data_IF_138130785485
#
_entry.id   IF_138130785485
#
_cell.length_a   1.000
_cell.length_b   1.000
_cell.length_c   1.000
_cell.angle_alpha   90.00
_cell.angle_beta   90.00
_cell.angle_gamma   90.00
#
_symmetry.space_group_name_H-M   'P 1'
#
loop_
_entity.id
_entity.type
_entity.pdbx_description
1 polymer ?
#
# COMPACT_ATOMS: atom_id res chain seq x y z
N UNK A 1 -62.97 -18.37 -16.40
CA UNK A 1 -61.51 -19.33 -17.01
C UNK A 1 -60.83 -18.06 -17.94
N UNK A 2 -59.90 -17.80 -16.98
CA UNK A 2 -58.43 -17.71 -16.87
C UNK A 2 -57.72 -16.64 -18.24
N UNK A 3 -57.48 -15.89 -17.22
CA UNK A 3 -55.93 -14.74 -17.58
C UNK A 3 -54.68 -15.63 -17.60
N UNK A 4 -54.58 -15.34 -18.80
CA UNK A 4 -52.90 -15.59 -18.56
C UNK A 4 -52.10 -14.34 -19.36
N UNK A 5 -50.82 -14.01 -18.36
CA UNK A 5 -50.16 -13.04 -18.59
C UNK A 5 -48.77 -13.56 -19.28
N UNK A 6 -48.73 -13.17 -20.74
CA UNK A 6 -46.98 -13.78 -21.60
C UNK A 6 -45.89 -12.69 -21.23
N UNK A 7 -45.50 -13.61 -20.12
CA UNK A 7 -43.78 -12.52 -19.60
C UNK A 7 -42.66 -13.08 -20.66
N UNK A 8 -42.64 -11.88 -21.14
CA UNK A 8 -41.33 -11.70 -21.88
C UNK A 8 -40.11 -12.08 -21.77
N UNK A 9 -39.74 -13.35 -21.79
CA UNK A 9 -38.10 -13.38 -21.71
C UNK A 9 -36.75 -12.85 -22.91
N UNK A 10 -36.15 -11.98 -22.29
CA UNK A 10 -35.09 -11.64 -22.78
C UNK A 10 -33.45 -12.74 -23.52
N UNK A 11 -33.89 -12.73 -24.79
CA UNK A 11 -32.95 -13.88 -25.77
C UNK A 11 -31.35 -13.23 -24.76
N UNK A 12 -31.09 -13.85 -24.33
CA UNK A 12 -29.27 -13.91 -23.78
C UNK A 12 -28.56 -14.85 -24.27
N UNK A 13 -28.86 -15.86 -24.67
CA UNK A 13 -28.30 -16.93 -25.33
C UNK A 13 -27.62 -17.30 -26.40
N UNK A 14 -28.14 -15.65 -27.78
CA UNK A 14 -27.73 -15.61 -29.22
C UNK A 14 -26.79 -14.73 -29.69
N UNK A 15 -25.90 -14.29 -28.94
CA UNK A 15 -24.92 -13.52 -28.81
C UNK A 15 -23.44 -14.50 -28.90
N UNK A 16 -23.24 -15.10 -27.89
CA UNK A 16 -22.09 -15.71 -27.53
C UNK A 16 -21.89 -16.78 -28.58
N UNK A 17 -22.78 -17.70 -29.17
CA UNK A 17 -22.58 -18.88 -29.96
C UNK A 17 -21.95 -18.48 -31.48
N UNK A 18 -22.43 -17.10 -32.36
CA UNK A 18 -21.95 -16.45 -33.32
C UNK A 18 -20.08 -16.45 -33.44
N UNK A 19 -19.81 -15.96 -31.89
CA UNK A 19 -18.76 -15.13 -32.21
C UNK A 19 -17.57 -16.53 -31.75
N UNK A 20 -18.53 -17.59 -30.81
CA UNK A 20 -17.16 -18.77 -31.12
C UNK A 20 -17.37 -19.60 -32.48
N UNK A 21 -18.07 -19.14 -32.83
CA UNK A 21 -18.64 -20.18 -34.35
C UNK A 21 -17.76 -19.68 -35.33
N UNK A 22 -17.52 -18.05 -35.14
CA UNK A 22 -16.93 -17.17 -35.99
C UNK A 22 -15.08 -17.23 -35.85
N UNK A 23 -15.16 -17.20 -34.32
CA UNK A 23 -13.79 -17.70 -34.03
C UNK A 23 -12.69 -19.25 -34.71
N UNK A 24 -13.96 -20.54 -34.26
CA UNK A 24 -13.75 -21.58 -34.93
C UNK A 24 -13.56 -21.48 -36.37
N UNK A 25 -14.34 -21.00 -36.74
CA UNK A 25 -14.34 -20.56 -38.67
C UNK A 25 -12.94 -20.40 -39.05
N UNK A 26 -12.51 -18.89 -38.07
CA UNK A 26 -11.32 -18.69 -38.93
C UNK A 26 -10.03 -19.30 -38.29
N UNK A 27 -10.02 -19.53 -37.37
CA UNK A 27 -9.31 -20.95 -36.93
C UNK A 27 -8.58 -22.15 -38.10
N UNK A 28 -9.86 -22.40 -38.26
CA UNK A 28 -10.05 -23.48 -39.90
C UNK A 28 -9.33 -23.22 -40.98
N UNK A 29 -9.90 -21.55 -40.98
CA UNK A 29 -9.55 -21.09 -42.21
C UNK A 29 -7.96 -20.24 -42.72
N UNK A 30 -7.24 -20.50 -41.47
CA UNK A 30 -6.02 -19.31 -41.39
C UNK A 30 -5.29 -20.73 -40.32
N UNK A 31 -4.27 -21.86 -41.73
CA UNK A 31 -3.52 -22.96 -40.97
C UNK A 31 -1.99 -22.12 -40.86
N UNK A 32 -1.80 -20.68 -40.80
CA UNK A 32 -0.58 -20.47 -40.45
C UNK A 32 -0.85 -19.65 -39.08
N UNK A 33 -1.54 -18.87 -38.59
CA UNK A 33 -2.09 -18.17 -37.72
C UNK A 33 -2.10 -19.40 -36.35
N UNK A 34 -2.33 -20.39 -36.21
CA UNK A 34 -3.08 -21.36 -35.46
C UNK A 34 -1.34 -21.69 -35.07
N UNK A 35 -0.79 -21.85 -35.72
CA UNK A 35 1.20 -22.16 -35.54
C UNK A 35 1.35 -21.07 -34.40
N UNK A 36 1.18 -19.47 -35.15
CA UNK A 36 1.50 -18.34 -34.60
C UNK A 36 1.23 -18.30 -32.75
N UNK A 37 -0.65 -18.83 -33.21
CA UNK A 37 -1.07 -19.00 -31.72
C UNK A 37 -0.56 -19.97 -30.88
N UNK A 38 -0.57 -21.09 -31.20
CA UNK A 38 -0.18 -22.20 -30.44
C UNK A 38 1.77 -21.92 -29.74
N UNK A 39 2.66 -21.32 -30.74
CA UNK A 39 3.85 -20.51 -30.03
C UNK A 39 3.42 -19.70 -29.22
N UNK A 40 2.62 -18.80 -29.62
CA UNK A 40 1.95 -17.53 -28.34
C UNK A 40 2.01 -17.88 -26.89
N UNK A 41 1.34 -19.39 -27.15
CA UNK A 41 0.36 -19.64 -25.37
C UNK A 41 1.77 -20.58 -25.21
N UNK A 42 2.83 -21.29 -25.39
CA UNK A 42 3.29 -21.73 -25.60
C UNK A 42 4.61 -20.80 -24.79
N UNK A 43 5.17 -20.08 -25.23
CA UNK A 43 6.12 -19.06 -24.79
C UNK A 43 5.21 -18.46 -23.35
N UNK A 44 3.94 -18.08 -23.67
CA UNK A 44 3.33 -17.26 -21.91
C UNK A 44 3.37 -18.52 -21.29
N UNK A 45 3.11 -19.55 -21.64
CA UNK A 45 2.99 -20.54 -20.43
C UNK A 45 4.37 -21.20 -19.68
N UNK A 46 5.67 -21.11 -20.81
CA UNK A 46 6.78 -20.91 -20.22
C UNK A 46 7.43 -19.40 -19.32
N UNK A 47 6.93 -18.65 -19.56
CA UNK A 47 7.12 -17.26 -18.85
C UNK A 47 6.47 -17.37 -17.71
N UNK A 48 5.20 -18.10 -17.60
CA UNK A 48 4.04 -18.32 -16.10
C UNK A 48 4.75 -19.19 -15.65
N UNK A 49 5.34 -20.43 -15.77
CA UNK A 49 6.18 -21.34 -15.35
C UNK A 49 7.38 -20.81 -14.31
N UNK A 50 8.22 -20.25 -15.46
CA UNK A 50 9.52 -19.63 -14.77
C UNK A 50 9.28 -18.48 -13.65
N UNK A 51 8.05 -17.41 -13.96
CA UNK A 51 7.85 -17.07 -13.18
C UNK A 51 7.17 -17.24 -11.61
N UNK A 52 6.60 -18.25 -11.84
CA UNK A 52 6.03 -19.21 -10.61
C UNK A 52 7.44 -19.90 -10.14
N UNK A 53 8.16 -20.36 -10.80
CA UNK A 53 9.17 -21.15 -10.19
C UNK A 53 10.20 -20.39 -9.38
N UNK A 54 10.44 -18.99 -9.75
CA UNK A 54 11.37 -17.93 -9.67
C UNK A 54 11.17 -17.36 -8.43
N UNK A 55 9.20 -16.64 -8.49
CA UNK A 55 9.17 -15.80 -7.48
C UNK A 55 9.00 -16.76 -6.06
N UNK A 56 9.25 -18.33 -5.86
CA UNK A 56 8.95 -19.05 -4.91
C UNK A 56 10.63 -19.26 -4.51
N UNK A 57 11.71 -19.67 -5.21
CA UNK A 57 12.75 -19.40 -4.56
C UNK A 57 13.23 -18.28 -4.13
N UNK A 58 13.10 -17.07 -5.03
CA UNK A 58 13.63 -15.98 -4.85
C UNK A 58 13.17 -15.74 -3.16
N UNK A 59 11.56 -15.91 -2.73
CA UNK A 59 11.13 -15.44 -1.72
C UNK A 59 11.80 -16.21 -0.35
N UNK A 60 12.48 -17.55 -0.56
CA UNK A 60 12.68 -18.11 -0.03
C UNK A 60 14.24 -17.93 0.29
N UNK A 61 15.14 -17.63 -0.55
CA UNK A 61 16.46 -16.68 -0.61
C UNK A 61 16.05 -15.59 0.10
N UNK A 62 15.26 -14.49 -0.07
CA UNK A 62 15.03 -13.18 0.41
C UNK A 62 14.61 -13.67 1.80
N UNK A 63 14.26 -14.58 2.39
CA UNK A 63 13.52 -14.33 3.82
C UNK A 63 14.92 -15.05 4.46
N UNK A 64 15.71 -15.83 4.19
CA UNK A 64 17.25 -16.42 4.53
C UNK A 64 18.10 -14.92 4.64
N UNK A 65 18.21 -13.97 3.37
CA UNK A 65 18.92 -13.04 3.86
C UNK A 65 18.28 -11.59 4.25
N UNK A 66 16.92 -11.87 5.01
CA UNK A 66 16.03 -11.33 5.28
C UNK A 66 16.66 -11.33 7.28
N UNK A 67 16.64 -12.44 7.14
CA UNK A 67 17.23 -12.91 8.57
C UNK A 67 18.74 -12.89 9.31
N UNK A 68 19.09 -12.70 8.20
CA UNK A 68 21.10 -12.05 8.51
C UNK A 68 20.37 -10.67 8.84
N UNK A 69 20.17 -10.21 8.02
CA UNK A 69 20.23 -8.46 8.00
C UNK A 69 19.42 -7.78 9.43
N UNK A 70 18.37 -8.77 9.93
CA UNK A 70 17.46 -8.57 10.84
C UNK A 70 18.91 -8.70 12.51
N UNK A 71 19.97 -9.23 12.54
CA UNK A 71 20.82 -9.38 13.31
C UNK A 71 21.51 -7.91 13.40
N UNK A 72 21.29 -7.83 12.21
CA UNK A 72 22.34 -6.13 12.39
C UNK A 72 21.07 -4.71 12.96
N UNK A 73 19.99 -4.71 12.85
CA UNK A 73 18.77 -3.99 13.00
C UNK A 73 18.85 -4.32 15.19
N UNK A 74 18.89 -5.60 15.12
CA UNK A 74 19.04 -5.40 16.74
C UNK A 74 20.04 -5.24 17.86
N UNK A 75 21.29 -5.30 16.97
CA UNK A 75 22.56 -4.61 17.36
C UNK A 75 22.41 -3.42 17.42
N UNK A 76 21.69 -2.74 16.91
CA UNK A 76 21.61 -0.86 16.30
C UNK A 76 22.20 -1.10 15.43
N UNK A 77 23.31 -1.02 14.74
CA UNK A 77 24.31 -1.37 13.99
C UNK A 77 23.36 -0.47 12.67
N UNK A 78 22.74 0.65 12.59
CA UNK A 78 22.14 0.78 11.25
C UNK A 78 22.87 1.35 10.45
N UNK A 79 23.99 1.12 10.19
CA UNK A 79 24.72 1.34 8.88
C UNK A 79 24.96 -0.10 8.20
N UNK A 80 25.57 -1.32 9.08
CA UNK A 80 25.44 -2.41 8.70
C UNK A 80 23.66 -3.12 8.10
N UNK A 81 22.81 -2.20 8.81
CA UNK A 81 21.40 -2.62 8.65
C UNK A 81 21.20 -2.80 6.97
N UNK A 82 21.59 -1.04 7.31
CA UNK A 82 21.44 -0.58 5.78
C UNK A 82 21.80 -1.18 4.70
N UNK A 83 22.89 -1.31 4.74
CA UNK A 83 23.90 -1.74 3.37
C UNK A 83 23.16 -3.40 3.49
N UNK A 84 22.92 -4.07 4.37
CA UNK A 84 22.01 -5.26 4.01
C UNK A 84 21.05 -5.41 3.63
N UNK A 85 19.88 -4.93 4.07
CA UNK A 85 19.14 -4.43 4.27
C UNK A 85 18.84 -3.66 2.50
N UNK A 86 19.26 -3.00 2.10
CA UNK A 86 19.44 -2.24 0.95
C UNK A 86 19.46 -3.44 -0.37
N UNK A 87 20.50 -4.25 -0.61
CA UNK A 87 20.55 -5.45 -1.44
C UNK A 87 19.51 -6.65 -1.38
N UNK A 88 18.88 -6.59 -0.06
CA UNK A 88 17.58 -7.66 0.29
C UNK A 88 16.35 -6.96 -0.84
N UNK A 89 16.41 -5.09 -0.67
CA UNK A 89 15.38 -4.48 -1.36
C UNK A 89 15.60 -4.52 -3.04
N UNK A 90 17.01 -4.79 -3.41
CA UNK A 90 17.63 -4.50 -5.09
C UNK A 90 17.54 -5.95 -5.57
N UNK A 91 18.02 -7.15 -4.96
CA UNK A 91 18.08 -7.98 -5.50
C UNK A 91 16.56 -8.57 -5.66
N UNK A 92 15.93 -9.16 -4.55
CA UNK A 92 14.54 -9.39 -4.38
C UNK A 92 13.28 -8.86 -4.40
N UNK A 93 13.50 -7.31 -5.45
CA UNK A 93 12.17 -6.63 -5.78
C UNK A 93 10.97 -7.70 -5.82
N UNK A 94 10.03 -6.87 -5.07
CA UNK A 94 8.80 -7.92 -5.47
C UNK A 94 8.36 -9.17 -4.41
N UNK A 95 9.96 -9.75 -3.77
CA UNK A 95 9.24 -10.67 -2.68
C UNK A 95 8.76 -9.91 -1.72
N UNK A 96 7.89 -10.25 -0.54
CA UNK A 96 7.55 -9.90 0.72
C UNK A 96 8.75 -9.84 1.53
N UNK A 97 9.43 -10.57 1.80
CA UNK A 97 10.82 -10.45 2.52
C UNK A 97 11.47 -8.67 2.07
N UNK A 98 11.46 -8.83 0.79
CA UNK A 98 12.17 -7.15 0.51
C UNK A 98 11.21 -6.01 0.70
N UNK A 99 9.84 -6.33 0.74
CA UNK A 99 8.50 -5.58 1.11
C UNK A 99 9.25 -5.19 3.29
N UNK A 100 9.51 -6.22 3.39
CA UNK A 100 9.69 -6.04 4.76
C UNK A 100 11.05 -5.26 5.18
N UNK A 101 12.02 -5.98 4.40
CA UNK A 101 13.66 -5.00 4.42
C UNK A 101 13.23 -3.96 4.08
N UNK A 102 12.10 -3.05 3.16
CA UNK A 102 12.11 -1.97 2.73
C UNK A 102 11.27 -1.19 4.03
N UNK A 103 10.40 -1.53 4.54
CA UNK A 103 10.43 -0.84 6.21
C UNK A 103 11.73 -1.22 6.75
N UNK A 104 12.29 -1.89 7.13
CA UNK A 104 13.13 -1.93 8.00
C UNK A 104 14.39 -0.72 7.54
N UNK A 105 14.77 -0.80 6.71
CA UNK A 105 15.68 -0.02 5.71
C UNK A 105 15.70 1.42 5.84
N UNK A 106 14.14 1.78 5.51
CA UNK A 106 13.36 3.24 5.99
C UNK A 106 13.60 3.56 7.48
N UNK A 107 13.00 2.50 8.44
CA UNK A 107 13.09 2.52 9.51
C UNK A 107 15.04 2.80 10.14
N UNK A 108 15.90 2.34 9.59
CA UNK A 108 17.50 2.40 9.68
C UNK A 108 18.14 3.64 9.22
N UNK A 109 17.28 4.17 7.99
CA UNK A 109 17.77 5.56 7.70
C UNK A 109 17.19 6.65 8.30
N UNK A 110 16.11 6.39 9.09
CA UNK A 110 15.46 7.59 10.01
C UNK A 110 16.26 7.08 11.36
N UNK A 111 16.60 6.26 11.95
CA UNK A 111 17.57 6.10 12.88
C UNK A 111 18.70 6.90 12.96
N UNK A 112 19.41 6.80 11.68
CA UNK A 112 20.48 7.37 11.68
C UNK A 112 20.51 8.73 11.56
N UNK A 113 19.63 9.59 11.08
CA UNK A 113 19.19 10.53 10.40
C UNK A 113 19.09 11.20 9.56
N UNK A 114 18.64 10.16 8.11
CA UNK A 114 18.81 10.40 7.10
C UNK A 114 17.62 10.13 6.50
N UNK A 115 17.28 11.22 6.71
CA UNK A 115 15.51 11.35 6.61
C UNK A 115 15.35 11.43 5.47
N UNK A 116 16.13 12.21 4.33
CA UNK A 116 16.01 12.33 2.75
C UNK A 116 16.10 10.84 2.07
N UNK A 117 16.67 9.96 2.67
CA UNK A 117 16.93 8.72 1.67
C UNK A 117 15.51 7.89 2.24
N UNK A 118 15.04 8.05 3.49
CA UNK A 118 14.16 7.15 4.00
C UNK A 118 13.01 7.81 3.19
N UNK A 119 12.82 9.37 3.13
CA UNK A 119 11.77 9.60 2.03
C UNK A 119 11.70 9.32 0.71
N UNK A 120 12.94 9.60 -0.21
CA UNK A 120 13.01 9.07 -1.52
C UNK A 120 12.23 7.74 -1.67
N UNK A 121 12.83 6.48 -0.56
CA UNK A 121 12.60 5.42 -0.48
C UNK A 121 10.99 5.18 -0.40
N UNK A 122 10.72 5.52 0.62
CA UNK A 122 9.17 5.09 1.09
C UNK A 122 8.56 6.13 0.26
N UNK A 123 8.46 6.93 -0.51
CA UNK A 123 7.71 7.65 -1.65
C UNK A 123 7.32 6.91 -2.83
N UNK A 124 8.36 6.00 -3.18
CA UNK A 124 8.16 5.21 -4.32
C UNK A 124 7.74 3.77 -3.84
N UNK A 125 7.99 3.16 -2.65
CA UNK A 125 7.55 1.76 -2.01
C UNK A 125 5.74 1.86 -1.69
N UNK A 126 5.81 2.83 -0.77
CA UNK A 126 4.50 3.10 -0.10
C UNK A 126 3.22 2.93 -1.20
N UNK A 127 2.95 3.79 -2.34
CA UNK A 127 1.95 3.44 -3.44
C UNK A 127 1.20 2.44 -3.77
N UNK A 128 2.91 0.67 -4.06
CA UNK A 128 2.44 0.04 -4.74
C UNK A 128 2.89 -1.17 -3.13
N UNK A 129 3.04 -0.62 -2.06
CA UNK A 129 3.30 -1.95 -0.97
C UNK A 129 2.56 -2.94 -0.50
N UNK A 130 2.15 -4.16 -0.05
CA UNK A 130 1.19 -4.99 0.15
C UNK A 130 0.49 -4.47 1.46
N UNK A 131 -0.92 -4.79 1.34
CA UNK A 131 -1.97 -3.99 2.53
C UNK A 131 -0.90 -4.21 3.72
N UNK A 132 -0.20 -5.35 4.03
CA UNK A 132 0.17 -5.54 5.41
C UNK A 132 1.22 -4.01 5.46
N UNK A 133 2.13 -3.77 4.99
CA UNK A 133 2.84 -3.06 5.11
C UNK A 133 2.26 -1.47 4.89
N UNK A 134 1.45 -0.71 3.75
CA UNK A 134 1.29 0.08 3.16
C UNK A 134 0.93 1.38 4.32
N UNK A 135 0.41 0.70 5.52
CA UNK A 135 0.34 2.05 6.14
C UNK A 135 1.63 1.81 6.97
N UNK A 136 2.22 1.18 7.72
CA UNK A 136 3.19 1.29 8.28
C UNK A 136 4.41 2.17 7.00
N UNK A 137 4.36 2.08 6.21
CA UNK A 137 5.14 3.03 4.93
C UNK A 137 4.84 4.32 4.90
N UNK A 138 3.77 4.60 4.92
CA UNK A 138 2.92 6.05 4.89
C UNK A 138 3.04 6.75 6.24
N UNK A 139 3.23 6.10 7.20
CA UNK A 139 3.28 6.47 8.59
C UNK A 139 5.01 6.95 9.10
N UNK A 140 5.51 5.58 8.17
CA UNK A 140 7.37 6.16 8.30
C UNK A 140 7.83 7.30 7.55
N UNK A 141 7.05 7.66 5.83
CA UNK A 141 7.42 8.75 5.41
C UNK A 141 6.90 9.78 5.84
N UNK A 142 5.58 10.10 6.74
CA UNK A 142 5.02 10.84 7.59
C UNK A 142 6.13 11.35 8.36
N UNK A 143 6.50 10.75 9.12
CA UNK A 143 7.83 10.87 10.49
C UNK A 143 9.01 11.42 9.31
N UNK A 144 9.66 10.95 8.54
CA UNK A 144 10.63 11.42 7.78
C UNK A 144 10.24 13.22 7.35
N UNK A 145 9.10 13.22 7.14
CA UNK A 145 8.73 14.28 6.62
C UNK A 145 8.79 15.25 8.09
N UNK A 146 8.71 14.80 8.96
CA UNK A 146 8.76 15.74 10.24
C UNK A 146 9.62 15.96 10.58
N UNK A 147 11.03 14.45 10.64
CA UNK A 147 12.39 15.05 10.84
C UNK A 147 12.79 16.51 9.84
N UNK A 148 12.45 16.24 8.47
CA UNK A 148 12.86 17.46 8.11
C UNK A 148 12.50 18.84 7.76
N UNK A 149 11.31 18.94 8.79
CA UNK A 149 10.42 20.09 9.10
C UNK A 149 9.58 20.32 7.67
N UNK A 150 9.23 19.79 7.04
CA UNK A 150 7.74 19.38 6.00
C UNK A 150 6.41 18.81 6.35
N UNK A 151 5.61 19.65 7.17
CA UNK A 151 4.40 19.42 7.78
C UNK A 151 3.47 19.03 7.38
N UNK A 152 3.66 19.57 6.44
CA UNK A 152 2.21 19.58 5.15
C UNK A 152 2.24 17.85 4.60
N UNK A 153 3.30 17.92 3.99
CA UNK A 153 3.56 16.40 3.21
C UNK A 153 3.91 15.21 4.41
N UNK A 154 4.14 15.75 5.81
CA UNK A 154 4.15 14.81 7.04
C UNK A 154 2.81 14.69 7.10
N UNK A 155 1.81 15.55 7.39
CA UNK A 155 -0.23 15.14 7.56
C UNK A 155 -0.54 14.37 6.32
N UNK A 156 -0.15 14.94 4.73
CA UNK A 156 -0.54 13.85 4.13
C UNK A 156 -0.38 12.44 3.74
N UNK A 157 0.72 12.12 4.40
CA UNK A 157 1.49 11.26 4.55
C UNK A 157 0.64 10.24 5.65
N UNK A 158 0.47 10.70 6.98
CA UNK A 158 0.13 10.54 7.86
C UNK A 158 -1.77 10.07 7.65
N UNK A 159 -2.33 11.04 6.40
CA UNK A 159 -3.63 10.74 6.15
C UNK A 159 -3.77 9.52 5.26
N UNK A 160 -2.62 9.18 4.45
CA UNK A 160 -2.37 8.21 3.51
C UNK A 160 -2.75 6.85 4.50
N UNK A 161 -1.38 6.93 5.66
CA UNK A 161 -1.48 5.59 6.55
C UNK A 161 -3.11 5.39 7.31
N UNK A 162 -3.74 6.28 7.48
CA UNK A 162 -4.98 5.79 8.46
C UNK A 162 -5.90 5.40 7.04
N UNK A 163 -5.79 5.64 6.11
CA UNK A 163 -6.87 4.96 4.80
C UNK A 163 -6.38 3.40 4.63
N UNK A 164 -5.08 3.76 4.47
CA UNK A 164 -4.19 2.47 4.46
C UNK A 164 -4.96 1.28 5.59
N UNK A 165 -4.84 1.93 6.53
CA UNK A 165 -5.24 1.03 7.91
C UNK A 165 -5.97 0.12 8.37
N UNK A 166 -5.76 -1.06 8.15
CA UNK A 166 -6.46 -2.16 8.53
C UNK A 166 -7.45 -2.58 9.55
N UNK A 167 -6.96 -1.61 10.98
CA UNK A 167 -7.38 -1.95 11.98
C UNK A 167 -7.86 -0.15 12.95
N UNK A 168 -8.79 -0.22 13.36
CA UNK A 168 -9.54 1.40 13.87
C UNK A 168 -8.59 2.03 14.54
N UNK A 169 -7.58 0.88 15.70
CA UNK A 169 -6.64 1.62 16.25
C UNK A 169 -5.38 2.38 15.54
N UNK A 170 -5.19 1.26 14.58
CA UNK A 170 -3.97 2.08 13.53
C UNK A 170 -4.65 3.54 12.68
N UNK A 171 -6.08 2.78 12.46
CA UNK A 171 -6.56 4.48 12.07
C UNK A 171 -6.66 5.80 12.55
N UNK A 172 -6.90 5.54 13.47
CA UNK A 172 -6.75 6.65 14.84
C UNK A 172 -5.55 6.96 15.37
N UNK A 173 -4.73 6.17 15.18
CA UNK A 173 -3.31 6.85 15.02
C UNK A 173 -2.83 7.62 13.91
N UNK A 174 -2.92 7.01 12.82
CA UNK A 174 -2.43 8.27 11.27
C UNK A 174 -3.27 9.41 11.34
N UNK A 175 -4.63 9.22 12.02
CA UNK A 175 -5.49 10.56 11.86
C UNK A 175 -4.85 11.69 13.25
N UNK A 176 -4.67 11.38 14.28
CA UNK A 176 -4.02 11.65 15.44
C UNK A 176 -2.81 12.68 14.93
N UNK A 177 -1.41 11.80 14.61
CA UNK A 177 -0.61 12.06 13.65
C UNK A 177 -0.72 13.24 12.64
N UNK A 178 -1.55 13.32 11.43
CA UNK A 178 -2.00 14.11 11.00
C UNK A 178 -2.61 14.82 11.45
N UNK A 179 -3.47 14.83 12.36
CA UNK A 179 -3.88 16.24 12.82
C UNK A 179 -2.71 17.16 13.60
N UNK A 180 -1.97 16.47 14.26
CA UNK A 180 -0.68 17.06 14.71
C UNK A 180 0.27 17.81 14.22
N UNK A 181 0.56 16.95 12.77
CA UNK A 181 1.30 17.54 11.28
C UNK A 181 0.04 18.92 11.14
N UNK A 182 -0.73 18.57 10.46
CA UNK A 182 -1.89 19.42 9.64
C UNK A 182 -1.60 20.76 10.55
N UNK A 183 -1.55 21.15 12.41
CA UNK A 183 -1.03 22.00 12.80
C UNK A 183 -0.28 22.99 13.13
N UNK A 184 0.90 22.05 13.06
CA UNK A 184 2.11 21.98 12.36
C UNK A 184 2.29 23.12 11.68
N UNK A 185 1.30 22.69 10.22
CA UNK A 185 1.46 23.24 8.78
C UNK A 185 0.61 24.62 8.69
N UNK A 186 -0.01 24.66 10.16
CA UNK A 186 -1.07 26.23 10.48
C UNK A 186 -2.21 26.05 9.42
N UNK A 187 -2.55 24.74 8.95
CA UNK A 187 -3.86 24.09 8.63
C UNK A 187 -4.71 24.07 9.69
N UNK A 188 -5.33 24.11 10.80
CA UNK A 188 -6.33 24.17 11.80
C UNK A 188 -7.65 23.53 11.39
N UNK A 189 -8.12 23.87 10.00
CA UNK A 189 -9.34 23.40 9.24
C UNK A 189 -9.43 21.99 8.99
N UNK A 190 -7.88 21.29 8.16
CA UNK A 190 -8.10 20.36 7.67
C UNK A 190 -7.06 19.39 9.32
N UNK A 191 -7.01 19.99 10.50
CA UNK A 191 -6.30 19.06 11.64
C UNK A 191 -7.46 18.92 12.57
N UNK A 192 -8.81 20.05 12.70
CA UNK A 192 -9.81 19.02 13.16
C UNK A 192 -10.36 18.36 12.26
N UNK A 193 -10.64 18.47 11.00
CA UNK A 193 -11.39 17.21 10.27
C UNK A 193 -10.40 15.78 10.81
N UNK A 194 -9.77 15.46 10.81
CA UNK A 194 -8.57 14.66 11.14
C UNK A 194 -9.06 14.13 12.39
N UNK A 195 -9.01 14.88 13.60
CA UNK A 195 -9.45 14.68 14.92
C UNK A 195 -10.72 14.41 15.33
N UNK A 196 -11.91 15.29 14.02
CA UNK A 196 -13.28 14.51 13.89
C UNK A 196 -13.54 13.15 13.30
N UNK A 197 -12.87 13.21 12.75
CA UNK A 197 -12.84 11.39 11.95
C UNK A 197 -12.77 10.55 13.08
N UNK A 198 -11.60 10.76 14.55
CA UNK A 198 -11.16 9.92 14.91
C UNK A 198 -12.40 9.69 15.85
N UNK A 199 -13.20 10.62 16.11
CA UNK A 199 -14.56 11.05 17.23
C UNK A 199 -15.64 10.21 16.39
N UNK A 200 -15.63 10.22 15.16
CA UNK A 200 -16.75 9.60 14.06
C UNK A 200 -16.61 7.94 14.92
N UNK A 201 -15.66 7.74 14.17
CA UNK A 201 -14.77 6.52 14.80
C UNK A 201 -15.27 5.45 15.77
N UNK A 202 -16.21 4.39 15.46
CA UNK A 202 -16.81 3.60 16.47
C UNK A 202 -15.75 3.11 18.08
N UNK A 203 -15.24 3.44 18.01
CA UNK A 203 -14.08 3.19 19.06
C UNK A 203 -14.20 4.12 20.22
N UNK A 204 -14.55 3.88 21.16
CA UNK A 204 -14.59 4.76 22.04
C UNK A 204 -13.24 4.58 23.23
N UNK A 205 -12.43 4.76 21.98
CA UNK A 205 -10.29 4.37 22.70
C UNK A 205 -9.83 5.64 23.40
N UNK A 206 -8.91 5.70 24.31
CA UNK A 206 -8.44 6.86 24.71
C UNK A 206 -8.13 7.35 23.52
N UNK A 207 -7.55 7.56 22.15
CA UNK A 207 -7.49 8.01 21.23
C UNK A 207 -8.54 9.48 20.72
N UNK A 208 -10.06 8.97 20.90
CA UNK A 208 -11.25 9.35 21.20
C UNK A 208 -11.35 10.70 22.01
N UNK A 209 -10.81 10.34 22.98
CA UNK A 209 -10.87 11.26 24.55
C UNK A 209 -9.63 12.17 24.08
N UNK A 210 -8.49 11.95 23.50
CA UNK A 210 -7.51 12.91 23.04
C UNK A 210 -7.56 14.19 21.87
N UNK A 211 -8.46 13.33 20.81
CA UNK A 211 -9.06 13.87 19.96
C UNK A 211 -10.11 15.15 20.03
N UNK A 212 -10.91 14.52 21.47
CA UNK A 212 -11.98 15.91 21.42
C UNK A 212 -11.07 16.99 22.58
N UNK A 213 -9.67 16.84 23.37
CA UNK A 213 -9.02 17.50 23.67
C UNK A 213 -8.58 18.48 22.85
N UNK A 214 -7.59 17.64 22.28
CA UNK A 214 -7.31 18.90 20.50
C UNK A 214 -8.33 19.58 19.80
N UNK A 215 -9.46 19.39 19.66
CA UNK A 215 -10.61 20.08 19.32
C UNK A 215 -10.91 21.00 19.91
N UNK A 216 -11.08 20.99 21.32
CA UNK A 216 -11.62 21.73 21.99
C UNK A 216 -10.41 23.23 22.47
N UNK A 217 -9.45 22.56 22.19
CA UNK A 217 -8.25 23.96 21.99
C UNK A 217 -8.18 24.88 20.92
N UNK A 218 -8.08 23.79 20.01
CA UNK A 218 -8.40 24.49 18.25
C UNK A 218 -8.99 25.08 18.30
N UNK A 219 -10.27 24.89 18.76
CA UNK A 219 -11.55 26.09 18.49
C UNK A 219 -11.37 27.13 19.79
N UNK A 220 -10.80 26.83 20.66
CA UNK A 220 -10.56 28.22 21.57
C UNK A 220 -9.76 29.11 21.12
N UNK A 221 -8.48 28.70 20.56
CA UNK A 221 -7.34 29.23 20.09
C UNK A 221 -7.56 29.99 19.02
N UNK A 222 -8.89 29.79 18.11
CA UNK A 222 -9.09 29.98 16.56
C UNK A 222 -10.46 31.54 17.42
N UNK A 223 -11.25 31.38 17.99
CA UNK A 223 -11.80 32.13 18.85
C UNK A 223 -11.39 33.44 19.63
N UNK A 224 -9.98 33.90 19.91
CA UNK A 224 -9.70 34.93 20.71
C UNK A 224 -8.33 35.70 20.42
N UNK A 225 -8.31 35.18 18.53
CA UNK A 225 -7.92 36.59 17.15
C UNK A 225 -8.47 37.27 16.77
#
# INVERSE_FOLDING_TARGET
MATSVTTAGRPVAAADSGRLAGFVQWIKGHRQASGYLGIALGLGAVLFVWNLWSTRTAERTAGARLEQARLAVDSRNYKLAASELSQVVENYAGTRAAQEATILLAQAYLGQGQSQQAIALLKRFAPGAGKAYQAQAYGLLGAAYENVAHPKEAAEAYQRAADAARFPFLRAQGLSDAGRAWVAAGDTARALAAYRAITEGADSSGAAIEAKVRIGELTRGAGGR
#
